data_IF_335441315714
#
_entry.id   IF_335441315714
#
_cell.length_a   1.000
_cell.length_b   1.000
_cell.length_c   1.000
_cell.angle_alpha   90.00
_cell.angle_beta   90.00
_cell.angle_gamma   90.00
#
_symmetry.space_group_name_H-M   'P 1'
#
loop_
_entity.id
_entity.type
_entity.pdbx_description
1 polymer ?
#
# COMPACT_ATOMS: atom_id res chain seq x y z
N UNK A 1 -3.92 -5.05 0.72
CA UNK A 1 -3.10 -4.58 1.64
C UNK A 1 -4.00 -4.68 2.86
N UNK A 2 -5.16 -4.25 2.79
CA UNK A 2 -6.62 -4.13 3.96
C UNK A 2 -7.00 -5.86 4.80
N UNK A 3 -6.90 -6.23 2.96
CA UNK A 3 -7.31 -7.80 3.72
C UNK A 3 -6.19 -8.59 4.16
N UNK A 4 -5.25 -8.24 3.70
CA UNK A 4 -3.67 -8.84 4.69
C UNK A 4 -3.20 -8.39 5.98
N UNK A 5 -4.50 -7.21 6.42
CA UNK A 5 -3.97 -6.83 7.74
C UNK A 5 -2.77 -6.16 7.55
N UNK A 6 -2.24 -5.21 6.65
CA UNK A 6 -1.07 -4.67 6.23
C UNK A 6 -1.44 -2.98 6.27
N UNK A 7 -0.37 -2.29 7.37
CA UNK A 7 -0.34 -0.81 6.93
C UNK A 7 0.35 -0.64 5.57
N UNK A 8 -0.34 0.19 4.92
CA UNK A 8 -0.05 0.36 3.17
C UNK A 8 -0.29 2.15 2.81
N UNK A 9 0.52 2.56 2.47
CA UNK A 9 1.11 3.77 2.19
C UNK A 9 1.61 3.96 0.16
N UNK A 10 0.54 4.95 -0.01
CA UNK A 10 0.90 5.10 -1.77
C UNK A 10 2.34 6.65 -1.79
N UNK A 11 3.23 5.99 -2.36
CA UNK A 11 4.25 7.30 -2.16
C UNK A 11 3.99 7.90 -4.03
N UNK A 12 3.48 8.53 -4.14
CA UNK A 12 3.37 9.05 -5.73
C UNK A 12 4.38 10.35 -6.26
N UNK A 13 4.64 10.17 -7.30
CA UNK A 13 5.78 11.21 -8.03
C UNK A 13 5.35 11.79 -8.98
N UNK A 14 5.40 13.02 -8.99
CA UNK A 14 4.84 13.55 -10.30
C UNK A 14 5.95 13.79 -11.51
N UNK A 15 5.50 13.68 -12.49
CA UNK A 15 6.58 13.72 -13.77
C UNK A 15 6.60 14.99 -14.90
N UNK A 16 5.26 15.57 -14.71
CA UNK A 16 5.20 16.80 -15.36
C UNK A 16 3.70 17.50 -14.98
N UNK A 17 3.35 18.42 -15.54
CA UNK A 17 2.20 19.48 -14.93
C UNK A 17 0.62 18.77 -15.93
N UNK A 18 1.20 18.31 -16.94
CA UNK A 18 -0.16 17.92 -17.82
C UNK A 18 -0.84 19.05 -18.25
N UNK A 19 -1.82 19.04 -18.87
CA UNK A 19 -2.74 20.22 -19.69
C UNK A 19 -3.05 21.66 -18.65
N UNK A 20 -3.37 21.29 -17.36
CA UNK A 20 -3.66 22.33 -16.59
C UNK A 20 -2.76 23.61 -16.40
N UNK A 21 -1.31 23.47 -16.74
CA UNK A 21 -0.73 24.45 -16.99
C UNK A 21 -0.32 25.37 -17.96
N UNK A 22 -0.72 26.45 -18.45
CA UNK A 22 -0.75 27.10 -19.71
C UNK A 22 1.13 27.70 -19.76
N UNK A 23 1.84 26.44 -19.61
CA UNK A 23 3.18 27.00 -19.88
C UNK A 23 3.04 26.82 -21.33
N UNK A 24 4.01 27.82 -22.14
CA UNK A 24 4.55 27.97 -23.23
C UNK A 24 6.00 26.91 -23.94
N UNK A 25 6.05 26.06 -22.75
CA UNK A 25 7.39 25.51 -23.05
C UNK A 25 6.69 23.85 -23.37
N UNK A 26 7.27 23.24 -24.55
CA UNK A 26 6.89 21.76 -24.20
C UNK A 26 7.36 20.70 -23.64
N UNK A 27 7.06 19.73 -23.02
CA UNK A 27 7.17 19.13 -22.64
C UNK A 27 8.00 17.83 -23.11
N UNK A 28 9.25 18.21 -23.29
CA UNK A 28 10.21 16.82 -23.89
C UNK A 28 10.57 15.97 -23.11
N UNK A 29 10.79 15.20 -23.80
CA UNK A 29 11.41 13.44 -23.15
C UNK A 29 12.47 13.39 -22.34
N UNK A 30 13.66 14.30 -22.59
CA UNK A 30 14.21 14.61 -21.57
C UNK A 30 13.88 15.66 -20.61
N UNK A 31 13.39 16.29 -20.69
CA UNK A 31 12.42 16.57 -19.40
C UNK A 31 11.80 15.33 -18.82
N UNK A 32 11.34 15.07 -18.80
CA UNK A 32 10.39 13.64 -18.17
C UNK A 32 11.20 12.51 -17.96
N UNK A 33 12.56 12.01 -18.37
CA UNK A 33 13.65 11.33 -17.76
C UNK A 33 14.26 12.29 -16.62
N UNK A 34 14.88 13.84 -16.95
CA UNK A 34 15.07 14.14 -15.74
C UNK A 34 14.35 13.67 -14.47
N UNK A 35 13.17 14.29 -14.70
CA UNK A 35 12.45 14.21 -13.39
C UNK A 35 12.14 12.99 -13.10
N UNK A 36 11.96 12.28 -13.53
CA UNK A 36 11.95 10.87 -13.19
C UNK A 36 13.09 10.27 -12.52
N UNK A 37 14.18 10.26 -13.14
CA UNK A 37 15.44 10.19 -12.06
C UNK A 37 15.96 10.96 -11.01
N UNK A 38 15.26 12.05 -10.64
CA UNK A 38 15.25 12.73 -9.89
C UNK A 38 14.25 12.29 -9.06
N UNK A 39 13.00 11.17 -8.89
CA UNK A 39 11.66 11.17 -8.37
C UNK A 39 12.20 9.94 -7.74
N UNK A 40 13.02 8.82 -8.63
CA UNK A 40 13.14 7.99 -8.17
C UNK A 40 14.79 8.11 -6.75
N UNK A 41 15.75 8.98 -7.34
CA UNK A 41 16.66 9.52 -6.22
C UNK A 41 15.71 9.58 -4.71
N UNK A 42 14.75 10.32 -5.02
CA UNK A 42 13.91 11.25 -3.41
C UNK A 42 13.28 10.24 -3.13
N UNK A 43 12.13 9.15 -3.84
CA UNK A 43 12.19 7.71 -3.38
C UNK A 43 12.61 7.39 -2.57
N UNK A 44 14.40 6.73 -2.90
CA UNK A 44 15.04 5.91 -1.92
C UNK A 44 15.18 6.74 -0.43
N UNK A 45 15.42 8.11 -0.71
CA UNK A 45 15.87 8.80 0.53
C UNK A 45 14.64 8.58 1.42
N UNK A 46 13.47 8.76 0.76
CA UNK A 46 12.40 9.06 1.84
C UNK A 46 12.11 7.77 2.42
N UNK A 47 12.27 6.62 1.25
CA UNK A 47 12.13 5.34 1.99
C UNK A 47 13.19 4.37 2.90
N UNK A 48 14.32 4.85 2.80
CA UNK A 48 15.74 4.83 3.86
C UNK A 48 15.16 5.31 4.97
N UNK A 49 14.59 6.82 4.91
CA UNK A 49 14.23 8.02 6.56
C UNK A 49 12.87 6.89 7.02
N UNK A 50 12.13 6.81 6.21
CA UNK A 50 10.99 5.85 7.16
C UNK A 50 11.24 4.74 7.59
N UNK A 51 11.62 3.54 6.95
CA UNK A 51 12.50 2.69 7.86
C UNK A 51 13.15 2.78 9.05
N UNK A 52 14.13 3.91 8.64
CA UNK A 52 14.55 4.47 10.34
C UNK A 52 13.37 5.00 11.37
N UNK A 53 12.75 5.49 10.84
CA UNK A 53 11.92 6.28 11.57
C UNK A 53 10.53 5.64 11.73
N UNK A 54 10.24 4.44 10.89
CA UNK A 54 8.73 3.83 11.77
C UNK A 54 8.75 3.35 13.27
N UNK A 55 7.52 3.68 13.54
CA UNK A 55 7.12 3.98 15.07
C UNK A 55 6.71 2.69 15.13
N UNK A 56 6.40 2.03 16.79
CA UNK A 56 6.03 0.88 16.67
C UNK A 56 4.36 1.38 15.94
N UNK A 57 3.81 0.19 15.46
CA UNK A 57 2.70 -0.16 14.94
C UNK A 57 2.00 -0.99 15.52
N UNK A 58 1.46 -1.42 16.98
CA UNK A 58 0.90 -2.46 17.49
C UNK A 58 -0.15 -2.06 17.77
N UNK A 59 0.05 -1.10 17.94
CA UNK A 59 -1.78 0.04 18.17
C UNK A 59 -2.43 0.17 16.66
N UNK A 60 -1.63 -0.14 15.56
CA UNK A 60 -2.34 0.21 14.48
C UNK A 60 -3.94 -0.58 14.18
N UNK A 61 -5.04 0.59 13.41
CA UNK A 61 -5.87 -0.03 13.47
C UNK A 61 -6.38 -1.10 11.95
N UNK A 62 -5.07 -1.09 11.43
CA UNK A 62 -5.26 -2.14 10.15
C UNK A 62 -4.64 -3.74 10.21
N UNK A 63 -4.19 -3.43 12.00
CA UNK A 63 -4.05 -5.12 12.08
C UNK A 63 -5.17 -5.78 12.76
N UNK A 64 -6.53 -5.42 12.63
CA UNK A 64 -7.85 -5.62 12.60
C UNK A 64 -8.79 -5.39 11.49
N UNK A 65 -8.28 -4.54 10.88
CA UNK A 65 -9.23 -4.21 9.55
C UNK A 65 -10.22 -5.69 9.43
N UNK A 66 -10.18 -7.15 9.45
CA UNK A 66 -10.91 -7.79 9.27
C UNK A 66 -11.96 -8.42 10.22
N UNK A 67 -11.97 -7.74 11.67
CA UNK A 67 -12.24 -8.12 12.67
C UNK A 67 -13.67 -8.42 12.31
N UNK A 68 -14.57 -7.41 11.70
CA UNK A 68 -16.39 -7.19 11.51
C UNK A 68 -16.33 -7.37 10.26
N UNK A 69 -15.01 -7.88 9.16
CA UNK A 69 -15.31 -7.92 7.75
C UNK A 69 -15.75 -9.64 7.21
N UNK A 70 -15.80 -10.14 8.17
CA UNK A 70 -15.59 -12.16 8.16
C UNK A 70 -17.25 -12.47 8.50
N UNK A 71 -18.52 -12.06 7.87
CA UNK A 71 -19.73 -12.60 8.00
C UNK A 71 -20.20 -14.30 8.47
N UNK A 72 -19.54 -14.90 7.26
CA UNK A 72 -19.61 -16.05 6.76
C UNK A 72 -19.22 -16.83 8.60
N UNK A 73 -20.63 -17.56 8.75
CA UNK A 73 -20.67 -18.53 9.73
C UNK A 73 -19.09 -19.48 9.59
N UNK A 74 -17.94 -19.42 10.94
CA UNK A 74 -17.37 -20.41 10.91
C UNK A 74 -17.51 -21.89 10.50
N UNK A 75 -18.37 -22.36 10.79
CA UNK A 75 -19.01 -23.88 9.99
C UNK A 75 -19.20 -24.13 8.85
N UNK A 76 -19.68 -22.76 8.15
CA UNK A 76 -20.14 -22.89 7.04
C UNK A 76 -19.21 -22.92 5.70
N UNK A 77 -17.83 -22.65 6.55
CA UNK A 77 -16.32 -22.17 5.67
C UNK A 77 -15.76 -23.55 5.05
N UNK A 78 -15.76 -24.13 4.30
CA UNK A 78 -14.77 -25.45 3.32
C UNK A 78 -13.88 -25.20 3.96
N UNK A 79 -12.95 -26.23 4.16
CA UNK A 79 -11.91 -27.00 4.44
C UNK A 79 -11.07 -26.28 3.54
N UNK A 80 -11.40 -26.50 2.18
CA UNK A 80 -10.40 -25.99 1.34
C UNK A 80 -10.36 -24.27 1.17
N UNK A 81 -11.84 -23.87 1.77
CA UNK A 81 -11.20 -22.43 1.64
C UNK A 81 -10.24 -22.18 2.95
N UNK A 82 -10.64 -22.89 4.12
CA UNK A 82 -9.80 -22.37 5.50
C UNK A 82 -7.93 -22.78 5.26
N UNK A 83 -8.06 -23.66 4.29
CA UNK A 83 -6.56 -23.96 3.73
C UNK A 83 -5.85 -22.62 2.92
N UNK A 84 -6.58 -22.40 1.92
CA UNK A 84 -6.34 -21.57 0.78
C UNK A 84 -5.86 -19.84 1.62
N UNK A 85 -7.10 -19.56 2.46
CA UNK A 85 -7.34 -18.36 3.01
C UNK A 85 -6.73 -18.41 4.54
N UNK A 86 -6.07 -19.11 4.85
CA UNK A 86 -5.56 -19.48 6.11
C UNK A 86 -4.95 -18.13 7.02
N UNK A 87 -4.18 -17.75 5.98
CA UNK A 87 -3.01 -16.48 6.41
C UNK A 87 -3.53 -15.36 6.59
N UNK A 88 -4.72 -15.09 6.15
CA UNK A 88 -6.03 -13.94 6.46
C UNK A 88 -6.30 -14.07 7.17
N UNK A 89 -7.21 -15.44 7.46
CA UNK A 89 -8.56 -15.38 8.29
C UNK A 89 -8.56 -16.63 9.41
N UNK A 90 -7.49 -17.17 9.83
CA UNK A 90 -7.35 -18.09 10.75
C UNK A 90 -7.64 -17.24 12.40
N UNK A 91 -6.96 -16.19 12.45
CA UNK A 91 -6.77 -15.33 13.47
C UNK A 91 -8.32 -14.70 13.54
N UNK A 92 -9.04 -14.85 13.03
CA UNK A 92 -10.56 -14.86 13.51
C UNK A 92 -11.44 -15.64 13.25
N UNK A 93 -11.41 -16.79 12.71
CA UNK A 93 -12.17 -18.00 12.43
C UNK A 93 -11.43 -18.95 12.92
N UNK A 94 -11.58 -19.05 14.85
CA UNK A 94 -10.93 -20.16 15.09
C UNK A 94 -11.95 -21.19 15.57
N UNK A 95 -11.79 -22.77 15.76
CA UNK A 95 -12.65 -23.76 16.24
C UNK A 95 -13.01 -23.36 17.71
#
# INVERSE_FOLDING_TARGET
AREAEICYVTLAFVTDYDVWRESEDEVSVELIVQNLLANVSTGQRIIRRMIAEIPNLAGCSCRSALESAIITNPDAIPDAARERLGLLIDKYVKD
#
